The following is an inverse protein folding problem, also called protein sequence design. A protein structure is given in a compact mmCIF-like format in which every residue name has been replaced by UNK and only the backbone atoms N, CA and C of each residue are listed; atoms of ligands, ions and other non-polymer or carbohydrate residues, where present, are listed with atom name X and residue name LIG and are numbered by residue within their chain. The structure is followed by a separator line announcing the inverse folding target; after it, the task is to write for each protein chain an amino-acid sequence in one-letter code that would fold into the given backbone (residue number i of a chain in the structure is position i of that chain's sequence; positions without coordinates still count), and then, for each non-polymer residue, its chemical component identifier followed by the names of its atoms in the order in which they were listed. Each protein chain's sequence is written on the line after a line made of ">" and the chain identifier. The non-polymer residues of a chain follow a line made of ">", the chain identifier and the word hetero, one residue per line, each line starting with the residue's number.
data_IF_066307901150
#
_entry.id   IF_066307901150
#
_cell.length_a   1.000
_cell.length_b   1.000
_cell.length_c   1.000
_cell.angle_alpha   90.00
_cell.angle_beta   90.00
_cell.angle_gamma   90.00
#
_symmetry.space_group_name_H-M   'P 1'
#
loop_
_entity.id
_entity.type
_entity.pdbx_description
1 polymer ?
#
# COMPACT_ATOMS: atom_id res chain seq x y z
N UNK A 1 2.37 -12.58 -16.84
CA UNK A 1 1.99 -11.16 -15.43
C UNK A 1 2.55 -10.23 -14.89
N UNK A 2 2.38 -9.45 -16.13
CA UNK A 2 2.56 -7.81 -15.79
C UNK A 2 2.52 -7.54 -14.15
N UNK A 3 3.59 -7.02 -13.84
CA UNK A 3 3.60 -6.24 -12.34
C UNK A 3 3.49 -5.07 -12.81
N UNK A 4 1.84 -5.23 -11.99
CA UNK A 4 1.08 -3.70 -12.56
C UNK A 4 2.45 -2.85 -11.45
N UNK A 5 3.41 -2.01 -11.85
CA UNK A 5 4.05 -1.48 -10.92
C UNK A 5 3.46 0.14 -10.22
N UNK A 6 3.01 -0.01 -8.83
CA UNK A 6 2.21 1.14 -8.13
C UNK A 6 3.05 1.95 -7.92
N UNK A 7 2.99 3.01 -7.25
CA UNK A 7 4.27 4.00 -6.44
C UNK A 7 4.58 3.19 -5.10
N UNK A 8 4.13 2.48 -4.48
CA UNK A 8 4.01 1.40 -3.44
C UNK A 8 5.15 0.98 -3.75
N UNK A 9 5.27 0.16 -5.19
CA UNK A 9 5.96 -1.18 -5.18
C UNK A 9 7.57 -0.17 -5.57
N UNK A 10 7.40 1.10 -6.31
CA UNK A 10 8.28 1.74 -6.76
C UNK A 10 9.19 2.49 -5.50
N UNK A 11 8.81 2.85 -4.73
CA UNK A 11 8.68 2.94 -3.26
C UNK A 11 9.84 2.34 -2.46
N UNK A 12 9.26 1.25 -2.20
CA UNK A 12 9.65 -0.31 -1.80
C UNK A 12 10.91 -0.75 -2.29
N UNK A 13 11.12 -0.48 -3.98
CA UNK A 13 12.16 -0.80 -4.37
C UNK A 13 13.22 -0.04 -4.33
N UNK A 14 12.93 1.41 -4.29
CA UNK A 14 14.37 2.35 -3.95
C UNK A 14 14.75 2.33 -2.73
N UNK A 15 13.45 2.02 -1.63
CA UNK A 15 14.13 1.46 0.01
C UNK A 15 15.56 0.35 -0.13
N UNK A 16 14.55 -0.55 -1.04
CA UNK A 16 15.41 -1.90 -0.49
C UNK A 16 16.65 -1.54 -1.57
N UNK A 17 16.55 -1.02 -2.34
CA UNK A 17 17.62 -0.38 -3.31
C UNK A 17 19.15 0.01 -2.37
N UNK A 18 19.22 1.21 -1.60
CA UNK A 18 19.00 2.35 -1.01
C UNK A 18 19.86 1.36 0.66
N UNK A 19 19.14 0.47 1.03
CA UNK A 19 18.96 -0.04 2.54
C UNK A 19 20.25 -0.28 2.82
N UNK A 20 21.08 -0.52 2.20
CA UNK A 20 22.57 -0.51 3.16
C UNK A 20 23.60 0.70 2.88
N UNK A 21 23.21 1.50 2.29
CA UNK A 21 23.47 3.53 2.55
C UNK A 21 22.88 3.72 3.69
N UNK A 22 21.77 3.56 4.04
CA UNK A 22 20.75 3.97 4.93
C UNK A 22 21.95 3.84 6.78
N UNK A 23 21.55 5.29 7.64
CA UNK A 23 22.24 5.22 8.64
C UNK A 23 21.35 3.98 9.55
N UNK A 24 21.38 3.78 10.97
CA UNK A 24 21.28 2.51 11.45
C UNK A 24 19.78 2.83 12.03
N UNK A 25 19.33 4.11 12.05
CA UNK A 25 18.29 4.64 12.81
C UNK A 25 17.13 4.83 11.09
N UNK A 26 17.58 4.95 9.98
CA UNK A 26 17.12 4.70 8.92
C UNK A 26 16.36 3.93 8.36
N UNK A 27 17.91 2.75 8.45
CA UNK A 27 17.38 1.17 8.49
C UNK A 27 16.11 0.96 9.38
N UNK A 28 16.22 1.52 10.68
CA UNK A 28 15.26 0.65 11.33
C UNK A 28 13.35 1.19 10.93
N UNK A 29 13.87 2.29 10.47
CA UNK A 29 12.44 2.69 9.89
C UNK A 29 12.02 2.03 8.53
N UNK A 30 13.13 2.12 7.81
CA UNK A 30 12.86 1.22 6.18
C UNK A 30 12.21 -0.38 6.49
N UNK A 31 12.89 -1.51 7.68
CA UNK A 31 12.14 -2.35 7.93
C UNK A 31 10.99 -2.21 8.26
N UNK A 32 10.43 -1.31 9.64
CA UNK A 32 9.18 -1.39 9.86
C UNK A 32 8.41 -1.10 8.62
N UNK A 33 8.83 -0.08 7.94
CA UNK A 33 7.70 0.26 7.08
C UNK A 33 7.44 -0.82 5.93
N UNK A 34 8.84 -1.25 5.27
CA UNK A 34 8.59 -2.48 4.38
C UNK A 34 7.66 -3.84 5.33
N UNK A 35 7.92 -4.07 6.75
CA UNK A 35 7.24 -5.73 6.93
C UNK A 35 5.83 -4.63 7.35
N UNK A 36 5.28 -3.88 7.67
CA UNK A 36 4.04 -3.24 7.68
C UNK A 36 3.20 -1.96 7.16
N UNK A 37 3.66 -1.92 5.98
CA UNK A 37 2.94 -1.13 4.73
C UNK A 37 1.75 -0.87 5.07
N UNK A 38 0.95 -1.50 5.34
CA UNK A 38 -0.34 -1.60 5.36
C UNK A 38 -1.19 -0.72 6.75
N UNK A 39 -0.73 -1.23 7.85
CA UNK A 39 -0.51 -0.67 8.95
C UNK A 39 0.32 0.96 9.07
N UNK A 40 1.47 1.32 7.97
CA UNK A 40 1.69 2.37 7.94
C UNK A 40 0.81 3.17 7.44
N UNK A 41 -0.55 3.08 6.55
CA UNK A 41 -1.29 3.62 5.94
C UNK A 41 -2.30 4.76 6.58
N UNK A 42 -2.55 3.57 7.90
CA UNK A 42 -3.68 4.04 9.24
C UNK A 42 -2.96 4.77 10.08
N UNK A 43 -1.83 4.11 10.70
CA UNK A 43 -1.27 4.62 12.00
C UNK A 43 -0.95 6.17 12.20
N UNK A 44 -0.76 7.09 13.03
CA UNK A 44 -0.34 8.21 13.40
C UNK A 44 1.25 8.13 13.69
N UNK A 45 1.73 9.32 12.76
CA UNK A 45 3.39 9.46 12.56
C UNK A 45 3.74 9.26 13.89
N UNK A 46 3.53 9.61 15.02
CA UNK A 46 3.94 9.39 16.58
C UNK A 46 3.82 7.56 16.77
N UNK A 47 3.04 6.90 16.76
CA UNK A 47 2.69 5.25 16.66
C UNK A 47 3.60 4.77 15.87
N UNK A 48 3.66 5.02 14.47
CA UNK A 48 4.76 4.59 13.76
C UNK A 48 6.35 4.83 14.22
N UNK A 49 6.26 5.99 14.88
CA UNK A 49 7.59 6.31 15.42
C UNK A 49 8.04 5.23 16.75
N UNK A 50 7.09 5.29 18.01
CA UNK A 50 7.02 4.82 18.69
C UNK A 50 7.88 3.32 18.16
N UNK A 51 6.69 2.17 17.74
CA UNK A 51 6.57 0.68 16.68
C UNK A 51 7.85 0.75 16.17
N UNK A 52 8.74 1.86 15.43
CA UNK A 52 9.63 1.50 15.26
C UNK A 52 11.10 2.00 16.19
N UNK A 53 10.94 1.80 17.23
CA UNK A 53 11.73 2.34 18.34
C UNK A 53 12.58 3.15 17.61
N UNK A 54 11.98 4.57 17.14
CA UNK A 54 12.80 5.78 17.02
C UNK A 54 12.01 6.99 17.07
N UNK A 55 12.61 8.08 17.45
CA UNK A 55 12.17 9.77 17.49
C UNK A 55 11.18 9.74 16.30
N UNK A 56 10.51 10.59 16.50
CA UNK A 56 9.61 11.10 15.36
C UNK A 56 10.25 11.81 14.57
N UNK A 57 11.74 12.36 14.38
CA UNK A 57 12.04 13.80 13.80
C UNK A 57 13.14 12.29 12.69
N UNK A 58 13.19 11.17 12.73
CA UNK A 58 13.48 9.81 12.36
C UNK A 58 13.09 10.15 10.90
N UNK A 59 11.50 10.17 11.09
CA UNK A 59 10.84 9.25 9.84
C UNK A 59 10.53 10.42 8.94
N UNK A 60 10.81 12.12 9.84
CA UNK A 60 11.03 13.15 8.53
C UNK A 60 11.98 12.67 7.42
N UNK A 61 13.47 12.83 8.72
CA UNK A 61 14.49 12.37 7.79
C UNK A 61 14.71 11.38 7.36
N UNK A 62 14.01 10.39 7.12
CA UNK A 62 13.35 9.42 6.10
C UNK A 62 12.87 9.65 4.94
N UNK A 63 11.63 10.63 5.24
CA UNK A 63 10.88 10.88 4.28
C UNK A 63 11.91 11.85 3.24
N UNK A 64 12.80 12.61 3.71
CA UNK A 64 13.68 13.58 2.87
C UNK A 64 14.44 12.86 2.21
N UNK A 65 14.87 11.64 2.93
CA UNK A 65 16.39 10.38 2.23
C UNK A 65 14.96 10.51 0.91
N UNK A 66 14.30 9.86 0.78
CA UNK A 66 13.35 9.18 -0.59
C UNK A 66 13.11 10.54 -1.21
N UNK A 67 12.83 11.95 -1.32
CA UNK A 67 12.76 12.96 -1.72
C UNK A 67 11.29 13.42 -1.58
N UNK A 68 10.70 13.32 -0.55
CA UNK A 68 9.67 13.76 0.55
C UNK A 68 9.86 14.76 0.94
N UNK A 69 8.92 15.99 1.15
CA UNK A 69 8.58 16.88 1.97
C UNK A 69 9.03 16.38 3.21
N UNK A 70 8.00 15.14 4.15
CA UNK A 70 7.91 15.13 5.15
C UNK A 70 6.91 13.43 5.06
N UNK A 71 7.02 12.99 5.84
CA UNK A 71 6.52 11.85 6.63
C UNK A 71 5.20 11.37 5.87
N UNK A 72 4.37 12.78 6.10
CA UNK A 72 2.50 12.76 6.11
C UNK A 72 2.93 12.26 4.57
N UNK A 73 3.54 13.05 3.75
CA UNK A 73 3.50 12.99 2.16
C UNK A 73 3.74 11.79 1.92
N UNK A 74 5.08 10.84 1.89
CA UNK A 74 5.33 9.51 1.79
C UNK A 74 4.39 8.51 2.28
N UNK A 75 3.39 8.87 3.30
CA UNK A 75 2.42 7.72 4.04
C UNK A 75 0.80 7.92 3.15
N UNK A 76 1.06 8.77 2.24
CA UNK A 76 -0.10 9.01 1.07
C UNK A 76 -0.04 8.04 -0.13
N UNK A 77 1.07 7.50 -0.19
CA UNK A 77 1.96 6.58 -1.13
C UNK A 77 0.82 5.21 -0.57
N UNK A 78 1.19 4.95 0.65
CA UNK A 78 0.75 3.71 1.33
C UNK A 78 -0.91 4.03 1.36
N UNK A 79 -1.69 4.89 1.89
CA UNK A 79 -3.10 5.38 1.49
C UNK A 79 -3.44 4.46 0.37
N UNK A 80 -2.67 5.61 -1.02
CA UNK A 80 -3.12 5.62 -2.39
C UNK A 80 -3.46 4.15 -2.36
N UNK A 81 -2.17 3.01 -2.50
CA UNK A 81 -2.43 1.82 -2.84
C UNK A 81 -3.37 1.43 -2.23
N UNK A 82 -3.59 1.27 -0.90
CA UNK A 82 -4.87 0.39 -0.13
C UNK A 82 -6.38 0.65 -1.24
N UNK A 83 -6.61 1.99 -1.58
CA UNK A 83 -7.38 2.39 -2.26
C UNK A 83 -7.31 2.00 -3.67
N UNK A 84 -6.28 1.83 -4.30
CA UNK A 84 -6.01 1.18 -5.85
C UNK A 84 -6.77 -0.56 -5.31
N UNK A 85 -6.22 -0.86 -4.36
CA UNK A 85 -6.71 -2.46 -4.37
C UNK A 85 -8.31 -2.53 -4.01
N UNK A 86 -9.08 -1.81 -3.03
CA UNK A 86 -10.10 -1.97 -3.36
C UNK A 86 -11.19 -1.54 -4.41
N UNK A 87 -10.56 -0.15 -5.25
CA UNK A 87 -11.35 -0.28 -6.26
C UNK A 87 -10.86 -1.37 -7.57
N UNK A 88 -10.28 -1.77 -7.79
CA UNK A 88 -9.58 -3.11 -8.16
C UNK A 88 -10.67 -4.10 -7.74
N UNK A 89 -10.59 -4.61 -6.92
CA UNK A 89 -11.41 -5.52 -5.94
C UNK A 89 -13.15 -4.90 -6.30
N UNK A 90 -13.44 -4.03 -6.45
CA UNK A 90 -14.87 -3.95 -6.53
C UNK A 90 -14.59 -4.00 -7.93
N UNK A 91 -14.60 -3.62 -9.32
CA UNK A 91 -14.68 -3.70 -10.80
C UNK A 91 -14.48 -5.03 -10.50
N UNK A 92 -13.56 -5.81 -10.34
CA UNK A 92 -13.19 -7.47 -10.69
C UNK A 92 -14.62 -8.49 -9.78
N UNK A 93 -15.21 -7.98 -8.78
CA UNK A 93 -16.48 -8.29 -8.26
C UNK A 93 -17.78 -7.94 -9.72
N UNK A 94 -17.81 -7.06 -9.93
CA UNK A 94 -18.47 -6.40 -10.59
C UNK A 94 -18.57 -7.07 -12.19
N UNK A 95 -17.68 -7.26 -12.77
CA UNK A 95 -17.32 -7.91 -14.16
C UNK A 95 -18.09 -9.52 -13.98
N UNK A 96 -17.28 -9.87 -12.95
CA UNK A 96 -18.18 -12.03 -12.31
C UNK A 96 -19.45 -10.83 -12.14
N UNK A 97 -20.08 -10.60 -11.83
CA UNK A 97 -21.80 -10.30 -11.82
C UNK A 97 -22.25 -10.23 -13.30
N UNK A 98 -21.60 -9.10 -13.92
CA UNK A 98 -21.93 -9.41 -15.09
C UNK A 98 -22.11 -10.38 -16.21
N UNK A 99 -20.94 -10.96 -16.16
CA UNK A 99 -20.58 -12.21 -17.65
C UNK A 99 -21.41 -13.22 -16.67
N UNK A 100 -22.06 -13.69 -14.89
CA UNK A 100 -22.75 -14.36 -14.63
C UNK A 100 -24.27 -14.48 -14.85
N UNK A 101 -24.19 -12.70 -15.27
CA UNK A 101 -25.88 -12.59 -15.43
C UNK A 101 -26.04 -12.58 -17.39
N UNK A 102 -25.11 -12.92 -17.91
CA UNK A 102 -25.22 -13.19 -19.58
C UNK A 102 -25.45 -14.47 -19.41
N UNK A 103 -25.66 -15.64 -18.85
CA UNK A 103 -25.56 -17.09 -18.63
C UNK A 103 -26.31 -17.35 -17.98
N UNK A 104 -27.85 -16.60 -17.78
CA UNK A 104 -28.92 -16.92 -16.87
C UNK A 104 -29.92 -16.32 -17.51
N UNK A 105 -30.99 -16.71 -18.46
CA UNK A 105 -32.24 -16.69 -18.29
C UNK A 105 -32.77 -17.95 -17.65
N UNK A 106 -33.45 -17.38 -16.91
CA UNK A 106 -34.52 -18.79 -16.07
C UNK A 106 -35.43 -18.92 -17.18
N UNK A 107 -34.93 -19.90 -17.60
CA UNK A 107 -36.81 -20.55 -18.53
C UNK A 107 -37.39 -20.99 -17.44
N UNK A 108 -38.67 -20.51 -17.39
CA UNK A 108 -39.43 -20.50 -16.52
C UNK A 108 -40.22 -21.69 -16.92
N UNK A 109 -40.11 -23.18 -16.65
CA UNK A 109 -40.56 -24.46 -16.99
C UNK A 109 -41.89 -24.62 -16.06
N UNK A 110 -42.98 -24.31 -17.01
CA UNK A 110 -44.56 -24.60 -16.40
C UNK A 110 -44.42 -25.85 -17.14
N UNK A 111 -44.63 -27.07 -15.63
CA UNK A 111 -46.58 -27.73 -15.78
C UNK A 111 -46.23 -28.34 -14.72
N UNK A 112 -47.34 -28.57 -14.16
CA UNK A 112 -47.71 -29.44 -12.79
C UNK A 112 -49.47 -29.46 -12.53
#
# INVERSE_FOLDING_TARGET
>A
MSKHQTQLSLLQDDIRSRYDSLSKRLKQVAQYILDNSNSVAFDTVASIAQHADVPPSTLIRFANAFGFSGFNEMKQVFRQHLMEETVSYTERARLFRQKNADEGEPTPEKAG
#
